data_IF_534668507159
#
_entry.id   IF_534668507159
#
_cell.length_a   1.000
_cell.length_b   1.000
_cell.length_c   1.000
_cell.angle_alpha   90.00
_cell.angle_beta   90.00
_cell.angle_gamma   90.00
#
_symmetry.space_group_name_H-M   'P 1'
#
loop_
_entity.id
_entity.type
_entity.pdbx_description
1 polymer ?
#
# COMPACT_ATOMS: atom_id res chain seq x y z
N UNK A 1 -9.38 -13.35 0.13
CA UNK A 1 -8.74 -13.14 -1.20
C UNK A 1 -7.91 -14.03 -1.32
N UNK A 2 -7.74 -14.82 -2.98
CA UNK A 2 -6.57 -15.74 -2.85
C UNK A 2 -5.10 -15.31 -2.78
N UNK A 3 -4.38 -16.04 -2.33
CA UNK A 3 -2.87 -16.31 -2.49
C UNK A 3 -2.37 -15.52 -3.29
N UNK A 4 -2.93 -15.76 -5.00
CA UNK A 4 -2.42 -15.08 -6.13
C UNK A 4 -1.93 -13.62 -5.51
N UNK A 5 -2.88 -12.93 -5.18
CA UNK A 5 -3.55 -11.88 -5.39
C UNK A 5 -2.37 -10.87 -4.34
N UNK A 6 -2.31 -11.82 -2.98
CA UNK A 6 -1.50 -11.58 -1.73
C UNK A 6 0.07 -11.67 -3.03
N UNK A 7 0.29 -12.69 -3.32
CA UNK A 7 2.48 -12.81 -3.77
C UNK A 7 2.18 -11.22 -4.84
N UNK A 8 1.04 -11.13 -5.83
CA UNK A 8 0.96 -10.12 -6.57
C UNK A 8 1.26 -8.94 -5.91
N UNK A 9 0.80 -8.79 -4.98
CA UNK A 9 0.73 -7.19 -3.88
C UNK A 9 2.28 -7.45 -3.55
N UNK A 10 2.25 -8.07 -2.42
CA UNK A 10 3.97 -8.68 -2.27
C UNK A 10 4.93 -7.89 -3.06
N UNK A 11 5.26 -8.53 -4.35
CA UNK A 11 6.25 -8.60 -5.72
C UNK A 11 5.94 -7.32 -5.82
N UNK A 12 4.97 -6.98 -6.50
CA UNK A 12 4.70 -5.27 -7.07
C UNK A 12 5.23 -4.27 -5.86
N UNK A 13 4.89 -4.41 -4.72
CA UNK A 13 5.51 -3.44 -3.64
C UNK A 13 6.68 -3.42 -3.22
N UNK A 14 7.44 -4.80 -3.21
CA UNK A 14 8.50 -5.10 -2.99
C UNK A 14 9.63 -4.19 -3.82
N UNK A 15 9.23 -4.74 -4.99
CA UNK A 15 10.06 -4.21 -6.45
C UNK A 15 9.84 -2.71 -6.80
N UNK A 16 8.69 -2.24 -6.66
CA UNK A 16 9.33 -0.64 -5.98
C UNK A 16 9.73 0.08 -5.27
N UNK A 17 9.72 -0.55 -3.77
CA UNK A 17 10.43 -0.15 -2.64
C UNK A 17 11.85 -0.46 -2.82
N UNK A 18 11.94 -1.45 -3.73
CA UNK A 18 13.51 -1.90 -4.07
C UNK A 18 14.09 -0.71 -5.01
N UNK A 19 13.48 -0.06 -5.80
CA UNK A 19 13.86 0.68 -7.01
C UNK A 19 13.90 2.27 -6.34
N UNK A 20 12.83 2.44 -5.77
CA UNK A 20 13.18 3.80 -4.95
C UNK A 20 14.52 3.82 -4.03
N UNK A 21 15.11 2.88 -3.21
CA UNK A 21 15.87 2.48 -1.97
C UNK A 21 17.53 2.69 -2.63
N UNK A 22 17.25 1.87 -4.24
CA UNK A 22 18.45 2.04 -4.37
C UNK A 22 19.08 3.37 -5.65
N UNK A 23 17.77 3.78 -5.80
CA UNK A 23 18.12 5.10 -6.92
C UNK A 23 17.48 4.27 -8.40
N UNK A 24 17.33 3.16 -8.40
CA UNK A 24 16.99 3.26 -9.86
C UNK A 24 16.43 3.33 -10.95
N UNK A 25 16.27 3.12 -12.20
CA UNK A 25 15.12 3.62 -13.18
C UNK A 25 14.24 2.20 -13.09
N UNK A 26 13.18 2.18 -13.53
CA UNK A 26 12.13 1.40 -13.56
C UNK A 26 12.74 0.74 -15.39
N UNK A 27 12.94 -0.56 -15.38
CA UNK A 27 12.51 -1.22 -16.25
C UNK A 27 11.30 -1.61 -16.89
N UNK A 28 10.82 -2.63 -17.59
CA UNK A 28 9.83 -2.54 -18.30
C UNK A 28 9.13 -3.15 -17.00
N UNK A 29 9.42 -4.56 -16.65
CA UNK A 29 8.41 -5.42 -15.43
C UNK A 29 8.24 -4.78 -14.02
N UNK A 30 9.39 -3.58 -13.73
CA UNK A 30 9.15 -2.80 -12.81
C UNK A 30 8.16 -1.88 -13.08
N UNK A 31 8.00 -1.22 -14.08
CA UNK A 31 6.65 -0.47 -14.80
C UNK A 31 4.59 -1.13 -14.54
N UNK A 32 4.88 -2.53 -14.65
CA UNK A 32 4.13 -3.50 -14.35
C UNK A 32 3.76 -3.09 -13.26
N UNK A 33 5.01 -3.18 -12.31
CA UNK A 33 4.75 -3.02 -10.76
C UNK A 33 4.10 -1.26 -10.41
N UNK A 34 4.58 -0.73 -11.18
CA UNK A 34 4.30 0.90 -10.78
C UNK A 34 2.78 0.53 -10.97
N UNK A 35 2.46 0.52 -12.32
CA UNK A 35 0.74 0.61 -12.73
C UNK A 35 -0.26 -0.38 -11.90
N UNK A 36 0.66 -1.52 -11.21
CA UNK A 36 0.07 -2.54 -10.01
C UNK A 36 -0.43 -1.81 -8.45
N UNK A 37 0.58 -1.25 -8.14
CA UNK A 37 0.69 -0.37 -6.92
C UNK A 37 -0.32 1.18 -7.07
N UNK A 38 -0.31 2.06 -8.36
CA UNK A 38 -0.98 2.73 -8.20
C UNK A 38 -2.45 2.34 -8.09
N UNK A 39 -2.88 1.33 -8.99
CA UNK A 39 -4.14 0.82 -8.70
C UNK A 39 -4.37 0.59 -7.48
N UNK A 40 -3.88 0.07 -6.97
CA UNK A 40 -4.24 -0.25 -5.58
C UNK A 40 -3.96 0.56 -4.63
N UNK A 41 -3.24 1.76 -4.73
CA UNK A 41 -3.51 2.96 -4.03
C UNK A 41 -4.95 3.54 -4.59
N UNK A 42 -5.41 3.94 -5.70
CA UNK A 42 -6.48 3.91 -6.08
C UNK A 42 -8.03 3.71 -5.25
N UNK A 43 -7.63 1.98 -5.43
CA UNK A 43 -8.83 1.53 -4.61
C UNK A 43 -8.73 1.77 -3.18
N UNK A 44 -7.45 1.52 -2.62
CA UNK A 44 -7.33 2.13 -1.20
C UNK A 44 -8.63 3.08 -0.84
N UNK A 45 -7.84 4.31 -1.85
CA UNK A 45 -8.43 6.02 -1.83
C UNK A 45 -10.04 5.75 -1.74
N UNK A 46 -10.40 4.87 -2.96
CA UNK A 46 -12.14 4.39 -2.66
C UNK A 46 -12.69 3.89 -2.26
N UNK A 47 -12.02 3.17 -1.50
CA UNK A 47 -12.36 2.06 -0.21
C UNK A 47 -12.77 3.06 1.10
N UNK A 48 -11.26 3.90 1.79
CA UNK A 48 -11.25 5.18 2.32
C UNK A 48 -12.54 6.41 2.35
N UNK A 49 -12.73 6.55 0.84
CA UNK A 49 -13.91 7.78 0.90
C UNK A 49 -15.02 7.06 0.87
N UNK A 50 -15.56 5.76 0.77
CA UNK A 50 -16.65 4.64 0.63
C UNK A 50 -17.10 5.03 2.70
N UNK A 51 -15.78 4.93 3.35
CA UNK A 51 -16.27 4.88 4.60
C UNK A 51 -16.30 6.34 5.26
N UNK A 52 -16.39 7.29 4.67
CA UNK A 52 -16.71 8.61 5.29
C UNK A 52 -18.35 8.61 4.67
N UNK A 53 -18.56 8.26 3.46
CA UNK A 53 -20.14 8.74 2.77
C UNK A 53 -21.04 8.18 3.86
N UNK A 54 -20.31 7.13 4.29
CA UNK A 54 -21.66 6.41 5.38
C UNK A 54 -21.94 6.77 6.55
N UNK A 55 -21.79 7.96 6.50
CA UNK A 55 -22.04 8.90 8.16
C UNK A 55 -22.67 7.61 9.08
N UNK A 56 -22.07 6.96 10.29
CA UNK A 56 -21.89 6.39 11.25
C UNK A 56 -21.17 5.78 11.93
N UNK A 57 -21.05 4.63 12.92
CA UNK A 57 -19.70 4.60 13.01
C UNK A 57 -18.82 3.79 12.22
N UNK A 58 -17.57 4.02 12.11
CA UNK A 58 -16.31 3.90 10.64
C UNK A 58 -16.58 1.91 11.26
N UNK A 59 -16.66 1.46 9.79
CA UNK A 59 -16.69 0.09 10.06
C UNK A 59 -15.35 -0.02 8.76
N UNK A 60 -14.16 0.03 9.49
CA UNK A 60 -13.11 -0.22 8.56
C UNK A 60 -13.18 -2.17 8.02
N UNK A 61 -12.69 -2.57 6.14
CA UNK A 61 -12.63 -3.51 5.96
C UNK A 61 -11.31 -4.03 6.71
N UNK A 62 -11.24 -5.20 6.82
CA UNK A 62 -10.01 -6.31 7.38
C UNK A 62 -9.10 -5.55 6.59
N UNK A 63 -8.79 -5.75 5.23
CA UNK A 63 -7.43 -5.18 4.61
C UNK A 63 -7.06 -3.65 4.44
N UNK A 64 -8.55 -2.73 4.87
CA UNK A 64 -7.97 -1.45 4.66
C UNK A 64 -7.76 -1.65 6.48
N UNK A 65 -8.09 -1.75 7.36
CA UNK A 65 -7.59 -1.94 8.73
C UNK A 65 -5.86 -1.99 8.97
N UNK A 66 -5.67 -3.34 8.30
CA UNK A 66 -4.33 -4.32 8.15
C UNK A 66 -3.37 -2.76 7.54
N UNK A 67 -3.65 -2.46 6.38
CA UNK A 67 -3.10 -1.30 5.59
C UNK A 67 -3.27 -0.32 6.39
N UNK A 68 -3.75 0.34 7.13
CA UNK A 68 -3.79 1.68 7.83
C UNK A 68 -2.92 1.39 8.87
N UNK A 69 -3.21 -0.27 9.88
CA UNK A 69 -2.23 -0.44 10.95
C UNK A 69 -0.48 -0.68 10.48
N UNK A 70 -0.50 -0.94 9.61
CA UNK A 70 1.16 -1.20 8.74
C UNK A 70 1.81 0.27 8.44
N UNK A 71 0.95 1.04 7.68
CA UNK A 71 1.36 2.52 7.58
C UNK A 71 1.08 3.16 9.15
N UNK A 72 0.71 2.71 9.97
CA UNK A 72 1.29 3.59 11.28
C UNK A 72 0.07 4.45 11.75
N UNK A 73 -1.24 4.01 10.77
CA UNK A 73 -2.68 4.81 11.42
C UNK A 73 -3.54 3.84 12.14
N UNK A 74 -3.61 4.31 13.75
CA UNK A 74 -4.26 3.14 14.25
C UNK A 74 -5.79 4.02 14.33
N UNK A 75 -7.10 3.38 14.05
CA UNK A 75 -8.46 3.99 14.24
C UNK A 75 -9.38 3.42 15.47
N UNK A 76 -8.70 2.52 15.79
CA UNK A 76 -9.34 2.01 17.13
C UNK A 76 -9.37 3.21 18.35
N UNK A 77 -10.65 2.94 19.09
CA UNK A 77 -10.92 3.90 20.09
C UNK A 77 -10.63 5.45 19.78
N UNK A 78 -10.86 5.56 18.70
CA UNK A 78 -11.07 7.06 18.22
C UNK A 78 -12.57 7.39 17.95
N UNK A 79 -13.13 9.02 18.17
CA UNK A 79 -14.31 9.48 18.15
C UNK A 79 -14.55 9.13 16.65
N UNK A 80 -15.57 9.62 16.17
CA UNK A 80 -16.18 9.41 14.70
C UNK A 80 -15.44 10.62 14.09
N UNK A 81 -15.30 12.03 14.29
CA UNK A 81 -14.88 12.96 13.55
C UNK A 81 -13.19 12.84 13.23
N UNK A 82 -11.98 12.14 14.80
CA UNK A 82 -10.90 11.87 14.38
C UNK A 82 -10.43 10.82 13.18
N UNK A 83 -11.56 9.93 13.28
CA UNK A 83 -11.62 9.02 12.36
C UNK A 83 -11.88 9.56 11.15
N UNK A 84 -12.84 10.16 10.50
CA UNK A 84 -12.85 10.98 9.19
C UNK A 84 -11.62 12.03 8.80
N UNK A 85 -11.19 12.63 9.69
CA UNK A 85 -9.59 13.15 9.76
C UNK A 85 -8.73 12.28 9.37
N UNK A 86 -8.38 11.44 9.70
CA UNK A 86 -7.38 10.13 9.55
C UNK A 86 -7.73 9.52 8.32
N UNK A 87 -8.58 9.10 7.77
CA UNK A 87 -8.98 8.29 6.22
C UNK A 87 -8.87 9.63 5.72
N UNK A 88 -9.52 10.76 5.97
CA UNK A 88 -9.01 11.65 4.92
C UNK A 88 -7.06 12.33 4.36
N UNK A 89 -6.84 11.96 5.77
CA UNK A 89 -5.64 12.35 5.79
C UNK A 89 -4.50 10.93 4.91
N UNK A 90 -4.58 10.06 4.87
CA UNK A 90 -4.30 8.86 4.75
C UNK A 90 -5.13 8.68 3.27
N UNK A 91 -5.93 8.67 3.03
CA UNK A 91 -6.52 9.15 1.31
C UNK A 91 -6.17 10.24 0.91
N UNK A 92 -5.32 11.74 1.07
CA UNK A 92 -4.87 12.06 1.17
C UNK A 92 -3.00 11.91 0.58
N UNK A 93 -2.61 11.15 1.30
CA UNK A 93 -1.42 10.46 1.41
C UNK A 93 -1.03 9.71 0.09
N UNK A 94 -2.01 8.61 0.10
CA UNK A 94 -2.46 7.58 -0.98
C UNK A 94 -2.38 8.24 -2.27
N UNK A 95 -2.94 9.80 -2.41
CA UNK A 95 -3.25 10.27 -3.37
C UNK A 95 -1.72 10.92 -3.95
N UNK A 96 -0.87 11.27 -2.86
CA UNK A 96 0.44 11.51 -3.14
C UNK A 96 1.73 10.83 -3.54
N UNK A 97 1.29 9.58 -3.06
CA UNK A 97 1.95 8.32 -3.36
C UNK A 97 1.82 8.11 -4.89
N UNK A 98 0.54 8.00 -5.45
CA UNK A 98 0.51 7.79 -7.12
C UNK A 98 0.65 9.19 -7.81
N UNK A 99 1.41 9.99 -7.28
CA UNK A 99 1.69 11.36 -7.83
C UNK A 99 3.08 10.96 -7.87
N UNK A 100 3.88 10.68 -6.76
CA UNK A 100 4.93 10.29 -6.85
C UNK A 100 5.66 9.19 -7.81
N UNK A 101 5.12 7.76 -7.80
CA UNK A 101 4.89 6.87 -8.45
C UNK A 101 4.98 7.55 -10.27
N UNK A 102 4.04 8.53 -10.63
CA UNK A 102 3.84 8.74 -11.84
C UNK A 102 5.01 9.65 -12.18
N UNK A 103 6.12 10.17 -10.94
CA UNK A 103 6.82 11.38 -11.80
C UNK A 103 8.18 9.92 -11.78
N UNK A 104 8.30 9.20 -10.94
CA UNK A 104 9.68 8.09 -10.63
C UNK A 104 8.97 7.38 -12.43
N UNK A 105 7.92 7.06 -12.95
CA UNK A 105 7.77 6.63 -14.09
C UNK A 105 8.45 7.40 -15.58
N UNK A 106 7.47 8.52 -15.41
CA UNK A 106 7.87 9.23 -16.32
C UNK A 106 9.25 10.33 -16.65
N UNK A 107 9.92 10.60 -15.10
CA UNK A 107 10.73 11.71 -15.21
C UNK A 107 11.68 10.83 -13.63
N UNK A 108 12.70 9.59 -13.94
CA UNK A 108 12.71 9.06 -12.66
C UNK A 108 14.44 9.93 -12.06
N UNK A 109 15.09 10.83 -13.08
CA UNK A 109 16.11 11.78 -12.30
C UNK A 109 15.46 13.15 -11.76
N UNK A 110 14.09 13.77 -12.11
CA UNK A 110 13.33 14.66 -11.07
C UNK A 110 13.51 13.43 -9.90
N UNK A 111 12.50 12.45 -10.30
CA UNK A 111 12.24 12.20 -8.75
C UNK A 111 13.25 11.80 -7.32
N UNK A 112 14.88 11.59 -8.02
CA UNK A 112 15.71 11.46 -7.31
C UNK A 112 16.16 12.41 -7.10
N UNK A 113 15.76 13.52 -7.54
CA UNK A 113 15.98 15.27 -7.19
C UNK A 113 15.42 15.85 -6.07
N UNK A 114 14.29 15.33 -5.98
CA UNK A 114 13.28 16.21 -4.99
C UNK A 114 13.65 15.80 -3.50
N UNK A 115 12.95 16.24 -2.94
CA UNK A 115 12.50 15.93 -1.14
C UNK A 115 12.82 14.65 -0.96
N UNK A 116 13.81 14.52 -0.14
CA UNK A 116 14.52 12.99 -0.29
C UNK A 116 13.19 12.66 1.67
N UNK A 117 12.66 13.40 2.19
CA UNK A 117 11.62 12.88 3.06
C UNK A 117 10.05 12.09 2.06
N UNK A 118 10.03 12.55 0.88
CA UNK A 118 8.94 12.38 0.73
C UNK A 118 8.81 10.82 -0.51
N UNK A 119 10.31 11.14 -0.90
CA UNK A 119 11.14 9.76 -1.75
C UNK A 119 10.68 8.59 -0.40
N UNK A 120 11.26 8.87 1.01
CA UNK A 120 11.58 8.11 2.66
C UNK A 120 10.08 7.55 2.19
N UNK A 121 9.40 7.99 2.24
CA UNK A 121 7.92 7.96 3.09
C UNK A 121 7.38 6.83 2.03
N UNK A 122 7.14 7.16 1.26
CA UNK A 122 6.93 6.32 -0.25
C UNK A 122 7.62 5.21 -0.21
N UNK A 123 8.90 4.44 0.06
CA UNK A 123 9.71 3.48 0.24
C UNK A 123 9.03 2.74 1.17
N UNK A 124 9.25 3.66 2.16
CA UNK A 124 8.45 3.07 3.87
C UNK A 124 7.12 2.36 4.08
N UNK A 125 6.14 3.18 3.20
CA UNK A 125 5.18 2.73 2.76
C UNK A 125 4.98 1.15 1.78
N UNK A 126 5.51 1.63 0.98
CA UNK A 126 5.77 0.43 -0.22
C UNK A 126 6.44 -1.37 1.12
N UNK A 127 7.69 -1.11 1.51
CA UNK A 127 7.61 -2.01 2.66
C UNK A 127 7.30 -2.47 3.73
N UNK A 128 6.15 -1.42 4.05
CA UNK A 128 5.10 -1.80 5.31
C UNK A 128 4.10 -3.02 4.58
N UNK A 129 3.70 -2.09 3.76
CA UNK A 129 2.53 -3.07 2.58
C UNK A 129 3.27 -4.37 2.15
N UNK A 130 4.21 -4.50 1.74
CA UNK A 130 4.84 -6.07 1.34
C UNK A 130 5.07 -6.74 2.33
N UNK A 131 5.63 -6.22 3.72
CA UNK A 131 5.67 -6.52 4.44
C UNK A 131 4.62 -7.75 4.98
N UNK A 132 3.23 -6.95 4.74
CA UNK A 132 1.84 -7.35 5.02
C UNK A 132 1.51 -8.66 4.40
N UNK A 133 1.99 -8.43 3.15
CA UNK A 133 1.16 -9.74 2.16
C UNK A 133 2.52 -10.31 2.28
N UNK A 134 3.71 -10.38 2.60
CA UNK A 134 4.67 -11.47 2.96
C UNK A 134 4.05 -12.30 4.24
N UNK A 135 3.79 -11.61 5.16
CA UNK A 135 3.24 -12.22 6.06
C UNK A 135 1.62 -13.66 5.88
N UNK A 136 1.24 -12.86 5.04
CA UNK A 136 -0.35 -13.34 4.65
C UNK A 136 -0.04 -14.54 3.84
N UNK A 137 1.18 -14.27 2.64
CA UNK A 137 1.35 -15.28 1.93
C UNK A 137 2.15 -16.69 2.56
N UNK A 138 2.97 -16.27 3.78
CA UNK A 138 3.23 -17.20 4.54
C UNK A 138 2.45 -18.17 5.44
N UNK A 139 1.78 -17.35 5.78
CA UNK A 139 0.39 -17.69 6.83
C UNK A 139 -0.57 -18.83 5.73
N UNK A 140 -0.55 -18.38 4.68
CA UNK A 140 -1.55 -19.64 3.62
C UNK A 140 -0.90 -20.63 2.71
N UNK A 141 0.66 -20.35 2.71
CA UNK A 141 1.35 -21.66 2.62
C UNK A 141 1.29 -22.51 3.97
N UNK A 142 1.72 -21.89 4.82
CA UNK A 142 1.55 -22.91 5.91
C UNK A 142 0.00 -23.81 6.19
N UNK A 143 -0.77 -23.31 6.01
CA UNK A 143 -2.10 -23.97 6.09
C UNK A 143 -2.17 -24.97 4.91
N UNK A 144 -2.03 -24.64 3.56
CA UNK A 144 -1.54 -25.62 2.34
C UNK A 144 -0.93 -26.99 2.98
N UNK A 145 0.28 -26.77 3.77
CA UNK A 145 1.29 -27.58 4.16
C UNK A 145 0.85 -28.54 5.10
N UNK A 146 0.24 -28.26 5.84
CA UNK A 146 -0.92 -29.14 7.01
C UNK A 146 -1.80 -29.75 6.66
N UNK A 147 -2.58 -29.35 5.71
CA UNK A 147 -3.83 -30.15 4.95
C UNK A 147 -3.50 -31.24 3.87
N UNK A 148 -1.45 -31.51 3.47
CA UNK A 148 -0.96 -32.26 2.65
C UNK A 148 -0.67 -33.37 3.72
N UNK A 149 -0.42 -33.51 4.71
CA UNK A 149 0.05 -34.81 5.82
C UNK A 149 -0.70 -35.80 5.70
N UNK A 150 -2.50 -35.54 5.43
CA UNK A 150 -3.84 -36.63 5.54
C UNK A 150 -3.69 -37.05 4.16
#
# INVERSE_FOLDING_TARGET
>A
MGMQKDLENLLAFNSIGYVIAYGLTPDEDVKISLEHVKTFFQEAIKGLKSMVKRKGPYHIVEDLKEILESNGHYLEHKGALQQEREINQLAKEFGEYIERLDVLDKDPRRFYSEETFKRKNLAYACQKIAGLYNQKVKEEYARIGETSDD
#
